data_IF_108955016046
#
_entry.id   IF_108955016046
#
_cell.length_a   1.000
_cell.length_b   1.000
_cell.length_c   1.000
_cell.angle_alpha   90.00
_cell.angle_beta   90.00
_cell.angle_gamma   90.00
#
_symmetry.space_group_name_H-M   'P 1'
#
loop_
_entity.id
_entity.type
_entity.pdbx_description
1 polymer ?
#
# COMPACT_ATOMS: atom_id res chain seq x y z
N UNK A 1 9.22 84.52 -6.99
CA UNK A 1 9.16 83.63 -6.15
C UNK A 1 8.07 82.74 -6.01
N UNK A 2 8.86 81.45 -6.94
CA UNK A 2 8.72 80.26 -7.67
C UNK A 2 8.62 79.21 -6.61
N UNK A 3 7.41 78.78 -6.05
CA UNK A 3 7.10 77.73 -5.29
C UNK A 3 6.97 76.68 -6.13
N UNK A 4 7.68 75.51 -6.39
CA UNK A 4 7.69 74.27 -7.68
C UNK A 4 6.90 73.13 -6.32
N UNK A 5 5.70 72.77 -6.58
CA UNK A 5 5.03 71.89 -5.55
C UNK A 5 5.15 70.47 -6.68
N UNK A 6 6.12 69.71 -5.84
CA UNK A 6 6.28 68.50 -6.35
C UNK A 6 5.21 67.39 -6.00
N UNK A 7 4.58 67.33 -6.94
CA UNK A 7 3.64 66.01 -6.45
C UNK A 7 4.37 64.66 -6.29
N UNK A 8 4.16 63.65 -5.01
CA UNK A 8 4.82 62.33 -5.15
C UNK A 8 3.62 61.70 -5.46
N UNK A 9 3.97 60.91 -6.96
CA UNK A 9 2.65 60.17 -7.20
C UNK A 9 3.36 58.37 -6.49
N UNK A 10 2.28 58.00 -5.26
CA UNK A 10 2.77 56.91 -4.53
C UNK A 10 1.72 55.92 -5.61
N UNK A 11 2.61 54.73 -6.23
CA UNK A 11 1.99 53.62 -6.87
C UNK A 11 2.10 52.62 -5.82
N UNK A 12 0.80 52.49 -5.18
CA UNK A 12 0.56 51.09 -4.42
C UNK A 12 0.48 50.51 -5.49
N UNK A 13 1.03 49.28 -5.65
CA UNK A 13 1.03 47.71 -6.19
C UNK A 13 0.74 47.08 -5.12
N UNK A 14 -0.64 46.86 -5.52
CA UNK A 14 -1.52 46.18 -5.22
C UNK A 14 -0.83 44.25 -5.36
N UNK A 15 -0.66 43.95 -4.71
CA UNK A 15 0.20 42.48 -4.73
C UNK A 15 -1.24 41.52 -4.80
N UNK A 16 -1.56 41.41 -6.20
CA UNK A 16 -2.98 40.27 -5.71
C UNK A 16 -1.94 38.99 -5.67
N UNK A 17 -2.02 38.39 -4.67
CA UNK A 17 -1.68 37.10 -4.00
C UNK A 17 -3.09 35.95 -4.49
N UNK A 18 -2.76 35.20 -5.87
CA UNK A 18 -3.21 34.71 -5.93
C UNK A 18 -3.03 33.13 -5.69
N UNK A 19 -3.87 33.08 -4.67
CA UNK A 19 -4.51 31.83 -3.59
C UNK A 19 -4.87 30.88 -4.51
N UNK A 20 -3.61 30.02 -5.37
CA UNK A 20 -4.58 29.01 -5.32
C UNK A 20 -5.22 28.16 -5.11
N UNK A 21 -6.00 28.16 -4.58
CA UNK A 21 -6.78 27.44 -3.32
C UNK A 21 -6.73 25.34 -4.36
N UNK A 22 -6.28 24.86 -3.96
CA UNK A 22 -6.19 23.55 -4.82
C UNK A 22 -7.29 22.98 -4.42
N UNK A 23 -8.16 22.67 -5.60
CA UNK A 23 -9.60 21.70 -5.46
C UNK A 23 -9.29 20.55 -4.87
N UNK A 24 -10.32 20.43 -3.84
CA UNK A 24 -10.36 19.13 -2.96
C UNK A 24 -9.89 18.50 -4.22
N UNK A 25 -9.59 16.91 -3.96
CA UNK A 25 -9.20 16.23 -5.08
C UNK A 25 -10.38 14.98 -4.96
N UNK A 26 -11.62 15.15 -5.51
CA UNK A 26 -12.50 14.36 -5.52
C UNK A 26 -12.37 12.85 -5.84
N UNK A 27 -11.82 12.58 -7.00
CA UNK A 27 -11.82 11.19 -7.33
C UNK A 27 -10.66 10.54 -6.44
N UNK A 28 -9.46 11.28 -6.22
CA UNK A 28 -8.94 10.57 -4.95
C UNK A 28 -9.17 9.99 -3.87
N UNK A 29 -10.27 10.98 -3.28
CA UNK A 29 -10.88 10.61 -2.53
C UNK A 29 -11.49 9.33 -2.13
N UNK A 30 -12.19 9.17 -3.08
CA UNK A 30 -13.02 8.06 -3.53
C UNK A 30 -12.41 6.94 -4.08
N UNK A 31 -11.08 7.12 -4.61
CA UNK A 31 -10.19 6.30 -5.07
C UNK A 31 -9.24 5.31 -3.40
N UNK A 32 -8.90 6.37 -2.53
CA UNK A 32 -8.71 6.29 -1.02
C UNK A 32 -9.54 5.59 -0.41
N UNK A 33 -10.68 5.71 -0.59
CA UNK A 33 -11.69 4.72 0.01
C UNK A 33 -12.12 3.63 -0.57
N UNK A 34 -12.09 3.34 -1.52
CA UNK A 34 -11.88 1.86 -1.98
C UNK A 34 -10.60 1.06 -2.24
N UNK A 35 -9.67 1.60 -2.11
CA UNK A 35 -8.02 1.35 -1.84
C UNK A 35 -8.41 0.78 -0.37
N UNK A 36 -8.76 1.57 0.16
CA UNK A 36 -8.39 1.17 2.42
C UNK A 36 -9.58 0.20 2.45
N UNK A 37 -10.67 -0.11 1.92
CA UNK A 37 -11.92 -1.12 1.51
C UNK A 37 -10.99 -2.23 1.28
N UNK A 38 -10.51 -2.07 -0.20
CA UNK A 38 -10.21 -3.66 -0.46
C UNK A 38 -8.58 -3.94 0.52
N UNK A 39 -7.40 -2.98 0.78
CA UNK A 39 -6.65 -3.09 1.56
C UNK A 39 -6.95 -4.19 2.96
N UNK A 40 -7.57 -3.65 3.28
CA UNK A 40 -8.41 -3.88 4.97
C UNK A 40 -9.49 -5.41 4.81
N UNK A 41 -9.68 -5.70 3.88
CA UNK A 41 -10.17 -6.83 3.14
C UNK A 41 -9.61 -8.07 2.87
N UNK A 42 -8.15 -7.64 2.74
CA UNK A 42 -6.87 -8.56 1.99
C UNK A 42 -6.30 -8.52 3.29
N UNK A 43 -5.69 -7.46 4.24
CA UNK A 43 -4.87 -8.01 5.41
C UNK A 43 -6.42 -8.78 6.21
N UNK A 44 -7.00 -8.90 6.14
CA UNK A 44 -7.88 -9.91 6.93
C UNK A 44 -8.32 -11.24 6.46
N UNK A 45 -8.44 -11.05 5.13
CA UNK A 45 -8.34 -12.87 4.30
C UNK A 45 -6.87 -13.39 4.28
N UNK A 46 -6.06 -12.49 4.22
CA UNK A 46 -4.78 -13.13 4.20
C UNK A 46 -4.23 -13.90 5.49
N UNK A 47 -4.14 -13.31 6.52
CA UNK A 47 -4.39 -13.97 7.73
C UNK A 47 -5.34 -14.93 8.08
N UNK A 48 -6.40 -14.96 8.09
CA UNK A 48 -6.97 -16.05 7.79
C UNK A 48 -6.57 -17.58 6.95
N UNK A 49 -5.97 -17.11 5.74
CA UNK A 49 -5.25 -17.70 5.10
C UNK A 49 -4.38 -18.64 5.42
N UNK A 50 -3.47 -17.96 6.49
CA UNK A 50 -2.09 -17.96 7.45
C UNK A 50 -2.62 -19.44 8.06
N UNK A 51 -3.81 -18.75 8.79
CA UNK A 51 -4.50 -19.82 10.06
C UNK A 51 -4.55 -20.95 9.24
N UNK A 52 -5.42 -21.19 8.21
CA UNK A 52 -5.77 -21.99 7.12
C UNK A 52 -4.32 -22.84 6.59
N UNK A 53 -3.39 -22.92 6.21
CA UNK A 53 -1.99 -22.99 5.47
C UNK A 53 -1.27 -23.55 7.13
N UNK A 54 -1.16 -22.83 8.20
CA UNK A 54 -1.00 -23.90 9.38
C UNK A 54 -1.53 -25.01 9.69
N UNK A 55 -3.27 -24.87 9.71
CA UNK A 55 -3.63 -26.11 9.76
C UNK A 55 -3.58 -27.25 8.81
N UNK A 56 -3.19 -26.79 7.72
CA UNK A 56 -2.71 -27.85 6.52
C UNK A 56 -1.35 -28.42 6.42
N UNK A 57 -0.75 -28.09 7.13
CA UNK A 57 0.82 -28.06 7.31
C UNK A 57 1.88 -27.51 6.56
N UNK A 58 1.48 -25.97 5.92
CA UNK A 58 1.86 -25.28 4.99
C UNK A 58 2.22 -24.06 6.38
N UNK A 59 3.78 -24.35 6.83
CA UNK A 59 4.00 -23.26 7.59
C UNK A 59 4.83 -22.18 6.94
N UNK A 60 5.60 -22.43 6.13
CA UNK A 60 6.44 -21.57 4.85
C UNK A 60 5.46 -20.77 4.43
N UNK A 61 3.98 -21.02 3.83
CA UNK A 61 3.04 -20.62 3.13
C UNK A 61 2.18 -19.49 3.91
N UNK A 62 2.13 -20.07 5.47
CA UNK A 62 1.10 -19.75 6.16
C UNK A 62 2.27 -17.74 6.63
N UNK A 63 3.29 -18.24 6.99
CA UNK A 63 4.28 -17.02 6.91
C UNK A 63 4.31 -15.93 6.21
N UNK A 64 4.33 -16.29 4.96
CA UNK A 64 4.01 -15.65 3.41
C UNK A 64 2.90 -14.84 3.73
N UNK A 65 1.96 -15.41 4.12
CA UNK A 65 0.45 -14.95 4.01
C UNK A 65 0.62 -13.89 5.24
N UNK A 66 0.95 -14.33 6.55
CA UNK A 66 1.38 -13.73 7.28
C UNK A 66 2.24 -11.88 7.53
N UNK A 67 2.96 -12.08 6.70
CA UNK A 67 4.05 -11.09 6.02
C UNK A 67 2.93 -10.48 5.45
N UNK A 68 2.32 -10.78 3.97
CA UNK A 68 1.49 -9.84 2.86
C UNK A 68 0.22 -9.26 3.94
N UNK A 69 -0.52 -9.93 4.99
CA UNK A 69 -1.31 -9.53 5.48
C UNK A 69 -1.13 -8.58 6.23
N UNK A 70 -0.44 -8.13 6.57
CA UNK A 70 0.77 -7.18 7.65
C UNK A 70 1.33 -5.98 6.73
N UNK A 71 1.52 -6.86 5.02
CA UNK A 71 2.29 -5.52 4.34
C UNK A 71 0.29 -4.67 3.65
N UNK A 72 -0.70 -5.61 3.87
CA UNK A 72 -2.22 -5.08 3.01
C UNK A 72 -2.41 -3.78 4.57
N UNK A 73 -2.47 -4.37 5.42
CA UNK A 73 -2.87 -3.57 7.02
C UNK A 73 -2.05 -2.03 6.73
N UNK A 74 -0.93 -2.09 6.78
CA UNK A 74 0.46 -1.00 6.60
C UNK A 74 -0.37 -0.13 5.08
N UNK A 75 -0.46 -0.73 4.02
CA UNK A 75 -0.96 -0.18 2.99
C UNK A 75 -2.54 0.87 3.19
N UNK A 76 -3.94 -0.08 3.84
CA UNK A 76 -4.23 0.63 4.59
C UNK A 76 -4.56 2.23 5.50
N UNK A 77 -3.41 1.66 6.17
CA UNK A 77 -3.57 2.69 7.22
C UNK A 77 -2.81 3.55 6.97
N UNK A 78 -2.19 3.82 5.15
CA UNK A 78 -1.44 4.91 4.89
C UNK A 78 -2.36 5.72 3.82
N UNK A 79 -3.28 5.01 3.39
CA UNK A 79 -4.57 5.61 2.89
C UNK A 79 -4.90 6.07 3.36
N UNK A 80 -5.89 5.82 4.53
CA UNK A 80 -6.73 6.53 6.05
C UNK A 80 -5.56 8.16 6.37
N UNK A 81 -4.82 7.94 6.14
CA UNK A 81 -3.79 8.56 6.47
C UNK A 81 -3.93 10.15 5.70
N UNK A 82 -3.73 9.56 4.35
CA UNK A 82 -4.12 10.54 3.39
C UNK A 82 -5.40 11.23 3.19
N UNK A 83 -6.53 10.52 3.32
CA UNK A 83 -8.10 10.27 3.62
C UNK A 83 -8.03 11.68 4.92
N UNK A 84 -7.45 11.42 5.88
CA UNK A 84 -7.49 12.81 6.87
C UNK A 84 -7.09 13.78 6.61
N UNK A 85 -6.07 13.93 6.24
CA UNK A 85 -5.34 15.23 5.67
C UNK A 85 -6.27 15.90 4.01
N UNK A 86 -7.11 14.86 3.65
CA UNK A 86 -8.37 15.75 3.11
C UNK A 86 -9.17 16.20 3.91
N UNK A 87 -9.46 15.88 4.74
CA UNK A 87 -10.50 16.21 5.89
C UNK A 87 -11.54 14.97 6.27
N UNK A 88 -11.14 13.99 5.73
CA UNK A 88 -12.07 12.65 5.85
C UNK A 88 -11.30 12.08 7.04
N UNK A 89 -12.81 11.95 8.13
CA UNK A 89 -12.65 11.42 9.72
C UNK A 89 -13.02 10.22 10.20
N UNK A 90 -12.94 9.78 10.69
CA UNK A 90 -13.65 8.31 11.50
C UNK A 90 -14.11 7.49 10.34
N UNK A 91 -13.19 7.02 9.48
CA UNK A 91 -13.50 6.29 8.64
C UNK A 91 -13.46 4.41 8.87
N UNK A 92 -14.11 3.86 9.30
CA UNK A 92 -14.38 2.46 9.29
C UNK A 92 -14.10 1.25 8.00
N UNK A 93 -13.45 0.37 7.94
CA UNK A 93 -13.38 -0.17 6.40
C UNK A 93 -14.73 -1.22 6.59
N UNK A 94 -15.36 -1.39 5.24
CA UNK A 94 -16.17 -2.18 4.83
C UNK A 94 -15.30 -3.41 4.35
N UNK A 95 -15.41 -4.07 5.04
CA UNK A 95 -14.76 -5.45 4.44
C UNK A 95 -15.73 -6.74 4.09
N UNK A 96 -15.20 -7.06 2.66
CA UNK A 96 -16.37 -7.15 1.95
C UNK A 96 -16.18 -9.12 2.52
N UNK A 97 -17.07 -9.83 2.07
CA UNK A 97 -17.12 -11.68 2.25
C UNK A 97 -16.56 -11.57 2.10
N UNK A 98 -15.20 -13.17 2.07
CA UNK A 98 -14.61 -13.98 1.46
C UNK A 98 -14.96 -15.27 2.40
N UNK A 99 -14.45 -16.51 0.76
CA UNK A 99 -14.39 -17.55 1.77
C UNK A 99 -12.80 -18.26 1.80
N UNK A 100 -12.53 -19.06 3.13
CA UNK A 100 -11.43 -19.79 3.24
C UNK A 100 -11.58 -21.39 2.99
N UNK A 101 -10.67 -21.52 1.63
CA UNK A 101 -10.52 -22.77 0.93
C UNK A 101 -8.96 -23.69 1.57
N UNK A 102 -8.66 -24.87 0.95
CA UNK A 102 -7.71 -25.24 0.79
C UNK A 102 -6.49 -23.94 0.56
N UNK A 103 -5.23 -24.35 1.16
CA UNK A 103 -4.37 -23.41 1.09
C UNK A 103 -4.00 -23.53 -0.30
N UNK A 104 -4.09 -24.28 -1.52
CA UNK A 104 -3.66 -24.10 -2.98
C UNK A 104 -4.67 -23.03 -3.78
N UNK A 105 -6.28 -23.59 -3.25
CA UNK A 105 -7.65 -22.08 -3.83
C UNK A 105 -6.88 -21.05 -2.98
N UNK A 106 -6.62 -20.97 -1.85
CA UNK A 106 -6.46 -19.62 -1.26
C UNK A 106 -5.02 -18.80 -1.90
N UNK A 107 -4.15 -19.39 -2.29
CA UNK A 107 -2.83 -18.89 -2.93
C UNK A 107 -3.60 -18.43 -4.46
N UNK A 108 -4.05 -19.17 -4.91
CA UNK A 108 -4.79 -18.85 -6.16
C UNK A 108 -5.99 -17.32 -6.12
N UNK A 109 -6.40 -16.98 -4.94
CA UNK A 109 -7.42 -16.74 -4.81
C UNK A 109 -6.65 -14.87 -4.37
N UNK A 110 -5.35 -15.25 -3.85
CA UNK A 110 -4.66 -13.95 -3.53
C UNK A 110 -3.87 -13.89 -5.05
N UNK A 111 -3.04 -14.71 -6.05
CA UNK A 111 -2.74 -14.37 -6.86
C UNK A 111 -3.19 -13.53 -7.95
N UNK A 112 -4.71 -13.72 -7.95
CA UNK A 112 -5.56 -13.33 -9.13
C UNK A 112 -6.26 -11.96 -7.74
N UNK A 113 -6.58 -11.96 -6.96
CA UNK A 113 -6.12 -10.56 -6.55
C UNK A 113 -4.89 -9.65 -6.91
N UNK A 114 -3.80 -9.84 -6.29
CA UNK A 114 -2.55 -9.03 -6.55
C UNK A 114 -2.69 -8.59 -7.97
N UNK A 115 -3.28 -9.65 -9.09
CA UNK A 115 -2.67 -9.04 -10.11
C UNK A 115 -3.95 -8.27 -10.90
N UNK A 116 -5.03 -7.96 -10.18
CA UNK A 116 -6.10 -7.33 -10.67
C UNK A 116 -5.46 -5.78 -10.18
N UNK A 117 -5.54 -5.93 -8.71
CA UNK A 117 -4.72 -4.51 -7.96
C UNK A 117 -3.72 -4.11 -8.88
N UNK A 118 -2.41 -4.80 -9.51
CA UNK A 118 -1.42 -4.21 -9.80
C UNK A 118 -1.72 -4.00 -11.67
N UNK A 119 -2.68 -4.87 -12.28
CA UNK A 119 -2.47 -4.66 -13.29
C UNK A 119 -3.77 -3.59 -13.76
N UNK A 120 -4.96 -3.36 -12.96
CA UNK A 120 -6.05 -2.59 -13.32
C UNK A 120 -6.34 -1.51 -12.22
N UNK A 121 -6.34 -1.90 -11.05
CA UNK A 121 -6.50 -1.18 -9.91
C UNK A 121 -5.99 0.30 -9.66
N UNK A 122 -4.86 -0.13 -9.39
CA UNK A 122 -3.78 0.64 -8.85
C UNK A 122 -2.99 1.60 -10.44
N UNK A 123 -2.83 1.41 -11.24
CA UNK A 123 -2.64 1.86 -12.21
C UNK A 123 -3.59 3.11 -12.91
N UNK A 124 -4.64 2.79 -12.45
CA UNK A 124 -6.18 4.06 -12.25
C UNK A 124 -6.21 4.81 -11.53
N UNK A 125 -5.92 4.60 -10.11
CA UNK A 125 -5.85 5.21 -9.10
C UNK A 125 -4.54 6.52 -8.92
N UNK A 126 -3.54 5.97 -9.71
CA UNK A 126 -2.77 6.56 -9.72
C UNK A 126 -2.81 7.75 -10.69
N UNK A 127 -2.86 7.53 -11.97
CA UNK A 127 -3.46 8.14 -12.90
C UNK A 127 -4.65 9.56 -12.49
N UNK A 128 -5.10 9.03 -11.93
CA UNK A 128 -6.29 10.11 -11.52
C UNK A 128 -6.10 11.04 -10.23
N UNK A 129 -5.24 10.72 -9.30
CA UNK A 129 -4.28 11.02 -8.17
C UNK A 129 -3.58 12.48 -9.21
N UNK A 130 -2.68 11.88 -10.43
CA UNK A 130 -1.79 12.76 -10.60
C UNK A 130 -2.75 13.43 -11.76
N UNK A 131 -3.62 13.14 -12.28
CA UNK A 131 -5.01 14.76 -12.87
C UNK A 131 -5.10 15.57 -11.90
N UNK A 132 -5.30 15.25 -10.71
CA UNK A 132 -6.05 15.93 -9.51
C UNK A 132 -5.15 16.75 -8.90
N UNK A 133 -3.24 16.68 -9.14
CA UNK A 133 -2.72 16.68 -8.58
C UNK A 133 -2.28 16.16 -7.21
N UNK A 134 -2.86 15.68 -6.69
CA UNK A 134 -3.54 14.86 -5.64
C UNK A 134 -1.78 14.27 -4.86
N UNK A 135 -0.82 14.75 -4.66
CA UNK A 135 0.24 14.14 -4.81
C UNK A 135 0.75 12.92 -3.24
N UNK A 136 -0.07 13.14 -2.34
CA UNK A 136 0.44 12.11 -1.34
C UNK A 136 -0.67 10.71 -1.78
N UNK A 137 -1.65 11.13 -2.55
CA UNK A 137 -2.48 10.13 -2.92
C UNK A 137 -1.93 9.38 -3.83
N UNK A 138 -1.44 10.12 -4.90
CA UNK A 138 -0.33 9.08 -6.11
C UNK A 138 0.90 8.80 -5.18
N UNK A 139 1.85 8.64 -4.12
CA UNK A 139 2.54 8.20 -3.54
C UNK A 139 2.10 7.31 -2.76
N UNK A 140 1.10 6.72 -2.15
CA UNK A 140 0.17 6.04 -1.26
C UNK A 140 0.08 5.07 -2.57
N UNK A 141 -1.02 5.35 -3.01
CA UNK A 141 -1.23 4.22 -4.13
C UNK A 141 0.78 3.94 -5.04
N UNK A 142 1.40 4.28 -5.14
CA UNK A 142 2.23 3.91 -5.71
C UNK A 142 3.48 2.95 -4.63
N UNK A 143 3.28 3.00 -3.48
CA UNK A 143 3.74 2.15 -2.65
C UNK A 143 2.62 0.78 -2.65
N UNK A 144 1.84 1.05 -2.62
CA UNK A 144 0.94 -0.23 -2.22
C UNK A 144 1.42 -1.01 -4.21
N UNK A 145 0.91 -0.47 -4.85
CA UNK A 145 1.46 -1.03 -6.47
C UNK A 145 2.94 -1.52 -6.68
N UNK A 146 3.76 -1.12 -5.89
CA UNK A 146 5.09 -1.54 -6.21
C UNK A 146 5.45 -3.21 -5.16
N UNK A 147 4.50 -2.53 -4.43
CA UNK A 147 4.46 -3.96 -3.09
C UNK A 147 3.45 -5.06 -3.57
N UNK A 148 2.51 -4.96 -4.46
CA UNK A 148 1.60 -6.06 -5.53
C UNK A 148 2.44 -6.75 -6.06
N UNK A 149 3.36 -6.41 -6.70
CA UNK A 149 4.31 -6.56 -8.00
C UNK A 149 5.14 -7.63 -7.47
N UNK A 150 5.59 -7.31 -5.90
CA UNK A 150 6.25 -8.43 -5.14
C UNK A 150 5.72 -9.77 -4.97
N UNK A 151 4.13 -9.39 -3.93
CA UNK A 151 3.37 -10.42 -3.75
C UNK A 151 3.02 -10.83 -4.63
N UNK A 152 2.66 -10.71 -6.02
CA UNK A 152 2.41 -11.69 -7.12
C UNK A 152 3.73 -12.25 -7.45
N UNK A 153 4.91 -11.84 -6.83
CA UNK A 153 5.80 -12.93 -7.52
C UNK A 153 5.71 -13.92 -6.87
N UNK A 154 5.65 -13.81 -5.40
CA UNK A 154 5.45 -14.74 -4.04
C UNK A 154 4.50 -15.99 -4.15
N UNK A 155 3.24 -15.36 -4.41
CA UNK A 155 2.23 -16.21 -4.48
C UNK A 155 2.27 -16.83 -5.92
N UNK A 156 3.08 -16.73 -6.97
CA UNK A 156 3.64 -17.19 -8.51
C UNK A 156 4.99 -18.43 -7.51
N UNK A 157 5.77 -17.97 -7.03
CA UNK A 157 6.69 -19.16 -6.70
C UNK A 157 5.87 -20.11 -5.60
N UNK A 158 5.10 -19.86 -4.48
CA UNK A 158 3.87 -20.61 -3.68
C UNK A 158 3.25 -21.69 -4.40
N UNK A 159 2.69 -20.69 -5.92
CA UNK A 159 1.90 -21.62 -6.65
C UNK A 159 2.96 -22.84 -6.86
N UNK A 160 3.72 -22.94 -7.24
CA UNK A 160 4.74 -23.35 -8.25
C UNK A 160 5.49 -24.41 -7.19
N UNK A 161 5.78 -24.09 -5.98
CA UNK A 161 6.01 -25.21 -5.26
C UNK A 161 5.28 -26.12 -4.73
N UNK A 162 3.43 -25.39 -4.40
CA UNK A 162 2.58 -26.83 -3.98
C UNK A 162 2.46 -27.27 -5.24
N UNK A 163 2.64 -27.35 -6.51
CA UNK A 163 2.38 -27.64 -7.58
C UNK A 163 3.34 -29.27 -7.73
N UNK A 164 4.69 -28.74 -7.47
CA UNK A 164 5.21 -29.77 -6.95
C UNK A 164 5.85 -30.66 -5.93
N UNK A 165 4.92 -30.19 -5.05
CA UNK A 165 4.41 -31.06 -3.77
C UNK A 165 5.50 -30.99 -3.01
N UNK A 166 6.05 -29.23 -2.77
CA UNK A 166 7.45 -29.09 -2.03
C UNK A 166 7.50 -27.77 -1.49
N UNK A 167 7.27 -27.33 -0.39
CA UNK A 167 7.49 -25.75 -0.04
C UNK A 167 9.34 -25.40 -0.30
N UNK A 168 9.94 -26.24 -1.06
CA UNK A 168 11.27 -25.78 -1.01
C UNK A 168 11.85 -24.78 -2.23
N UNK A 169 12.12 -23.86 -1.46
CA UNK A 169 12.54 -22.36 -2.71
C UNK A 169 11.10 -21.82 -2.61
N UNK A 170 10.72 -21.62 -1.23
CA UNK A 170 9.90 -20.97 -0.46
C UNK A 170 11.09 -20.11 0.52
N UNK A 171 11.05 -18.78 1.33
CA UNK A 171 11.14 -18.24 2.14
C UNK A 171 10.80 -18.29 3.04
N UNK A 172 11.36 -19.14 4.60
CA UNK A 172 11.00 -19.05 5.74
C UNK A 172 10.96 -17.32 6.76
N UNK A 173 11.63 -16.72 5.97
CA UNK A 173 11.51 -15.22 6.28
C UNK A 173 11.48 -14.74 6.13
N UNK A 174 10.40 -13.56 6.67
CA UNK A 174 9.52 -12.58 5.44
C UNK A 174 10.02 -11.16 6.47
N UNK A 175 9.79 -10.04 5.56
CA UNK A 175 10.14 -8.68 6.88
C UNK A 175 9.25 -7.91 5.78
N UNK A 176 8.76 -7.28 6.34
CA UNK A 176 7.82 -5.98 6.19
C UNK A 176 8.24 -4.80 6.47
N UNK A 177 8.27 -3.31 6.21
CA UNK A 177 8.61 -2.14 6.31
C UNK A 177 7.41 -1.40 6.78
N UNK A 178 7.85 -1.21 7.72
CA UNK A 178 6.44 -0.42 8.60
C UNK A 178 6.05 0.76 8.08
N UNK A 179 6.35 1.49 7.34
CA UNK A 179 6.38 2.71 6.88
C UNK A 179 5.05 2.50 5.61
N UNK A 180 5.84 1.88 4.49
CA UNK A 180 5.41 1.57 3.11
C UNK A 180 4.92 0.40 2.64
N UNK A 181 5.01 -0.55 4.14
CA UNK A 181 4.21 -1.70 3.47
C UNK A 181 5.69 -3.23 2.41
N UNK A 182 6.02 -2.53 2.16
CA UNK A 182 7.26 -2.97 1.24
C UNK A 182 7.63 -4.47 1.93
N UNK A 183 7.38 -5.37 0.93
CA UNK A 183 7.93 -6.80 1.42
C UNK A 183 9.07 -7.49 1.15
N UNK A 184 9.32 -8.08 2.26
CA UNK A 184 11.05 -8.45 1.13
C UNK A 184 10.86 -10.10 1.78
N UNK A 185 11.89 -10.97 1.11
CA UNK A 185 11.99 -12.37 1.80
C UNK A 185 13.47 -12.36 1.81
N UNK A 186 14.14 -13.29 2.61
CA UNK A 186 15.70 -13.10 3.13
C UNK A 186 16.81 -13.14 2.08
N UNK A 187 16.07 -13.28 1.06
CA UNK A 187 17.10 -13.26 0.00
C UNK A 187 17.23 -12.09 -0.93
N UNK A 188 16.12 -10.96 -0.82
CA UNK A 188 16.46 -9.93 -1.02
C UNK A 188 16.11 -9.09 -0.70
N UNK A 189 16.64 -9.32 1.25
CA UNK A 189 16.48 -8.43 2.24
C UNK A 189 17.61 -7.23 1.69
N UNK A 190 17.11 -5.96 2.05
CA UNK A 190 18.06 -4.62 1.97
C UNK A 190 18.35 -3.87 3.36
N UNK A 191 19.87 -3.31 3.46
CA UNK A 191 19.56 -2.81 4.14
C UNK A 191 18.80 -1.25 4.26
N UNK A 192 18.52 -0.86 3.34
CA UNK A 192 16.66 -0.04 3.60
C UNK A 192 15.91 -0.08 2.74
N UNK A 193 14.61 0.33 2.85
CA UNK A 193 13.78 0.27 2.27
C UNK A 193 13.83 0.77 0.87
N UNK A 194 13.13 -0.34 -0.50
CA UNK A 194 13.60 0.36 -1.53
C UNK A 194 13.00 1.89 -2.10
N UNK A 195 11.91 2.04 -1.31
CA UNK A 195 10.78 2.86 -1.59
C UNK A 195 10.54 3.68 -1.06
N UNK A 196 10.94 3.84 0.34
CA UNK A 196 10.65 4.78 1.53
C UNK A 196 11.91 5.29 2.26
N UNK A 197 13.46 4.15 1.77
CA UNK A 197 14.45 4.44 2.76
C UNK A 197 14.12 3.80 4.28
N UNK A 198 13.88 3.88 4.60
CA UNK A 198 13.42 3.22 5.88
C UNK A 198 14.53 2.15 6.55
N UNK A 199 15.19 2.13 7.75
CA UNK A 199 16.37 1.47 7.25
C UNK A 199 15.67 -0.10 8.00
N UNK A 200 16.77 -1.13 7.68
CA UNK A 200 16.20 -2.60 7.82
C UNK A 200 16.03 -2.90 9.05
N UNK A 201 16.88 -2.41 10.17
CA UNK A 201 16.25 -2.86 11.38
C UNK A 201 14.95 -2.30 12.27
N UNK A 202 14.27 -1.09 11.35
CA UNK A 202 13.22 -1.37 11.86
C UNK A 202 11.99 -2.19 10.96
N UNK A 203 12.41 -3.07 10.02
CA UNK A 203 11.63 -3.70 9.61
C UNK A 203 10.83 -4.80 10.47
N UNK A 204 9.47 -4.94 9.88
CA UNK A 204 8.89 -6.37 10.76
C UNK A 204 9.23 -7.89 10.45
N UNK A 205 9.60 -8.59 11.48
CA UNK A 205 10.03 -9.98 10.86
C UNK A 205 8.80 -10.98 10.83
N UNK A 206 8.90 -11.55 10.19
CA UNK A 206 7.63 -13.07 9.92
C UNK A 206 8.50 -14.10 9.72
N UNK A 207 9.36 -15.29 10.84
CA UNK A 207 10.12 -16.15 10.79
C UNK A 207 9.26 -17.40 11.83
N UNK A 208 10.07 -18.33 11.48
CA UNK A 208 9.52 -19.80 11.74
C UNK A 208 9.20 -19.47 13.18
N UNK A 209 8.48 -19.85 13.97
CA UNK A 209 8.46 -20.28 15.30
C UNK A 209 9.20 -20.62 16.04
N UNK A 210 10.56 -20.67 16.43
CA UNK A 210 10.93 -21.72 17.42
C UNK A 210 10.37 -22.26 18.58
N UNK A 211 10.01 -23.61 18.11
CA UNK A 211 9.35 -24.44 19.27
C UNK A 211 9.60 -23.81 20.77
#
# INVERSE_FOLDING_TARGET
MNSLFRFFLIISIALLMVHCASSIPKKSIEDLKTAFNSESTSADKYSKFAEKARVEGFDTIATLFEAVSKSEAIHATNHVKVLEKYGEHAITPQIASFEVKTTAENIQTAFNAETYEMQTQYPVFIRDAENEKAAEAAKSFTWAWDAEKKHLSYFSVATTSLTNGSEKGLSFNWYVCPVCGNTYNAEDLKTSCDFCLTKQENFIGFTEKSE
#
